data_IF_710840132767
#
_entry.id   IF_710840132767
#
_cell.length_a   1.000
_cell.length_b   1.000
_cell.length_c   1.000
_cell.angle_alpha   90.00
_cell.angle_beta   90.00
_cell.angle_gamma   90.00
#
_symmetry.space_group_name_H-M   'P 1'
#
loop_
_entity.id
_entity.type
_entity.pdbx_description
1 polymer ?
#
# COMPACT_ATOMS: atom_id res chain seq x y z
N UNK A 1 -30.06 -35.24 -16.21
CA UNK A 1 -30.62 -33.96 -16.50
C UNK A 1 -29.39 -33.37 -17.70
N UNK A 2 -29.69 -32.59 -18.89
CA UNK A 2 -28.38 -32.40 -19.43
C UNK A 2 -28.40 -30.57 -19.36
N UNK A 3 -27.14 -30.14 -19.09
CA UNK A 3 -26.59 -29.00 -18.73
C UNK A 3 -25.84 -28.40 -20.22
N UNK A 4 -26.30 -26.98 -20.23
CA UNK A 4 -25.63 -26.85 -21.69
C UNK A 4 -24.64 -25.88 -21.06
N UNK A 5 -23.90 -25.92 -21.39
CA UNK A 5 -21.94 -25.78 -21.17
C UNK A 5 -22.00 -24.83 -21.82
N UNK A 6 -21.74 -24.91 -23.34
CA UNK A 6 -21.43 -23.26 -24.43
C UNK A 6 -22.88 -22.85 -25.21
N UNK A 7 -23.01 -21.89 -25.03
CA UNK A 7 -24.05 -21.22 -26.56
C UNK A 7 -23.76 -20.09 -26.43
N UNK A 8 -23.86 -19.96 -27.96
CA UNK A 8 -23.60 -19.12 -28.84
C UNK A 8 -24.56 -18.35 -29.92
N UNK A 9 -24.53 -17.34 -29.44
CA UNK A 9 -26.10 -16.47 -30.61
C UNK A 9 -25.32 -16.07 -31.99
N UNK A 10 -25.61 -16.15 -32.67
CA UNK A 10 -25.27 -16.00 -33.89
C UNK A 10 -26.15 -14.70 -34.59
N UNK A 11 -25.93 -13.67 -34.76
CA UNK A 11 -26.62 -12.04 -35.09
C UNK A 11 -26.61 -12.54 -37.14
N UNK A 12 -25.84 -12.43 -37.24
CA UNK A 12 -25.65 -12.71 -38.89
C UNK A 12 -24.57 -13.71 -39.24
N UNK A 13 -24.79 -14.10 -40.37
CA UNK A 13 -23.79 -14.78 -41.15
C UNK A 13 -24.20 -14.56 -42.32
N UNK A 14 -22.55 -14.20 -43.04
CA UNK A 14 -22.32 -13.53 -44.43
C UNK A 14 -21.54 -14.91 -45.16
N UNK A 15 -21.76 -15.13 -46.67
CA UNK A 15 -21.26 -16.02 -47.39
C UNK A 15 -19.69 -15.08 -48.71
N UNK A 16 -18.64 -15.09 -47.96
CA UNK A 16 -17.19 -14.19 -48.84
C UNK A 16 -17.22 -15.06 -50.36
N UNK A 17 -16.43 -14.46 -50.63
CA UNK A 17 -15.64 -14.68 -51.84
C UNK A 17 -14.67 -15.31 -51.32
N UNK A 18 -13.73 -15.38 -50.14
CA UNK A 18 -12.60 -16.11 -49.75
C UNK A 18 -12.76 -16.35 -48.44
N UNK A 19 -14.01 -15.98 -48.13
CA UNK A 19 -14.02 -16.45 -46.58
C UNK A 19 -15.84 -16.63 -45.97
N UNK A 20 -16.50 -17.14 -45.30
CA UNK A 20 -17.50 -16.94 -44.78
C UNK A 20 -17.01 -16.65 -43.70
N UNK A 21 -18.43 -15.57 -43.37
CA UNK A 21 -18.25 -14.97 -41.62
C UNK A 21 -19.36 -15.01 -40.92
N UNK A 22 -19.66 -14.84 -39.35
CA UNK A 22 -20.21 -14.73 -38.72
C UNK A 22 -20.13 -13.84 -37.25
N UNK A 23 -21.51 -13.32 -37.33
CA UNK A 23 -21.02 -12.66 -36.22
C UNK A 23 -21.66 -13.01 -35.15
N UNK A 24 -21.15 -13.21 -34.00
CA UNK A 24 -21.39 -13.50 -31.82
C UNK A 24 -21.92 -12.29 -31.74
N UNK A 25 -23.09 -12.18 -30.94
CA UNK A 25 -23.16 -11.23 -30.02
C UNK A 25 -24.01 -11.53 -28.86
N UNK A 26 -24.12 -12.79 -28.42
CA UNK A 26 -23.79 -14.05 -27.06
C UNK A 26 -23.29 -14.88 -27.17
N UNK A 27 -22.52 -15.14 -26.13
CA UNK A 27 -21.36 -16.11 -25.67
C UNK A 27 -22.03 -16.62 -24.01
N UNK A 28 -22.04 -17.67 -24.10
CA UNK A 28 -22.34 -18.54 -22.27
C UNK A 28 -20.94 -19.65 -22.93
N UNK A 29 -20.54 -19.77 -21.54
CA UNK A 29 -20.19 -21.02 -21.35
C UNK A 29 -19.48 -21.37 -19.75
N UNK A 30 -19.98 -22.63 -19.69
CA UNK A 30 -19.69 -22.29 -18.11
C UNK A 30 -18.47 -24.27 -17.75
N UNK A 31 -17.86 -23.97 -17.05
CA UNK A 31 -16.48 -24.97 -16.64
C UNK A 31 -17.74 -26.32 -17.21
N UNK A 32 -16.76 -27.62 -17.23
CA UNK A 32 -17.42 -28.66 -17.58
C UNK A 32 -16.91 -29.69 -16.47
N UNK A 33 -16.26 -28.83 -15.27
CA UNK A 33 -15.60 -29.61 -14.32
C UNK A 33 -17.12 -28.95 -13.21
N UNK A 34 -17.45 -29.72 -12.14
CA UNK A 34 -18.16 -29.04 -11.33
C UNK A 34 -17.68 -29.27 -9.61
N UNK A 35 -17.99 -27.83 -8.85
CA UNK A 35 -17.46 -28.32 -7.48
C UNK A 35 -18.40 -28.93 -7.10
N UNK A 36 -17.99 -29.83 -5.85
CA UNK A 36 -18.79 -30.90 -5.53
C UNK A 36 -19.13 -29.73 -3.93
N UNK A 37 -20.62 -29.55 -3.67
CA UNK A 37 -20.77 -28.60 -2.29
C UNK A 37 -21.80 -29.92 -1.53
N UNK A 38 -21.85 -30.30 -0.35
CA UNK A 38 -22.53 -30.89 0.30
C UNK A 38 -22.56 -30.75 2.27
N UNK A 39 -23.67 -30.40 2.69
CA UNK A 39 -23.60 -30.42 4.05
C UNK A 39 -22.55 -30.94 4.76
N UNK A 40 -21.74 -30.46 5.98
CA UNK A 40 -21.12 -30.90 7.01
C UNK A 40 -19.81 -30.95 6.02
N UNK A 41 -19.43 -30.31 5.02
CA UNK A 41 -18.51 -29.99 4.05
C UNK A 41 -17.73 -28.90 4.86
N UNK A 42 -16.82 -28.88 5.39
CA UNK A 42 -15.68 -28.29 6.20
C UNK A 42 -14.60 -27.44 4.97
N UNK A 43 -14.34 -25.89 4.91
CA UNK A 43 -13.47 -24.76 4.47
C UNK A 43 -13.05 -24.58 5.72
N UNK A 44 -11.43 -24.74 6.00
CA UNK A 44 -11.00 -24.32 7.61
C UNK A 44 -11.60 -23.95 8.49
N UNK A 45 -11.80 -22.80 8.85
CA UNK A 45 -13.27 -22.62 10.09
C UNK A 45 -14.32 -22.87 9.64
N UNK A 46 -14.72 -22.97 8.68
CA UNK A 46 -16.37 -22.50 8.06
C UNK A 46 -16.61 -24.13 7.49
N UNK A 47 -18.29 -24.13 8.36
CA UNK A 47 -18.63 -25.45 7.63
C UNK A 47 -20.09 -25.32 6.96
N UNK A 48 -20.50 -25.90 5.97
CA UNK A 48 -21.38 -25.78 4.99
C UNK A 48 -23.06 -26.67 6.45
N UNK A 49 -23.68 -25.69 6.72
CA UNK A 49 -24.50 -26.19 7.68
C UNK A 49 -26.11 -26.32 6.91
N UNK A 50 -26.35 -25.68 5.82
CA UNK A 50 -27.13 -25.74 4.87
C UNK A 50 -27.08 -25.57 3.26
N UNK A 51 -27.44 -26.64 2.66
CA UNK A 51 -27.42 -26.34 0.79
C UNK A 51 -29.01 -26.73 0.64
N UNK A 52 -29.42 -25.54 -0.12
CA UNK A 52 -30.65 -25.34 -0.64
C UNK A 52 -30.53 -25.61 -2.13
N UNK A 53 -31.68 -25.33 -2.89
CA UNK A 53 -31.13 -25.35 -4.43
C UNK A 53 -31.03 -23.85 -4.89
N UNK A 54 -30.98 -22.88 -3.76
CA UNK A 54 -30.97 -21.50 -4.14
C UNK A 54 -29.71 -20.65 -3.27
N UNK A 55 -29.20 -21.64 -2.12
CA UNK A 55 -28.61 -20.99 -1.24
C UNK A 55 -27.49 -22.11 -0.43
N UNK A 56 -26.22 -21.37 -0.02
CA UNK A 56 -24.88 -22.27 0.90
C UNK A 56 -24.96 -21.82 2.38
N UNK A 57 -25.70 -21.93 3.13
CA UNK A 57 -25.09 -21.11 4.27
C UNK A 57 -23.55 -22.08 5.53
N UNK A 58 -22.47 -21.09 5.60
CA UNK A 58 -21.63 -21.62 6.66
C UNK A 58 -21.18 -21.17 7.46
N UNK A 59 -21.17 -21.65 8.89
CA UNK A 59 -20.86 -21.07 10.08
C UNK A 59 -19.40 -21.72 10.61
N UNK A 60 -19.17 -21.28 11.82
CA UNK A 60 -18.01 -21.66 12.16
C UNK A 60 -18.39 -22.93 13.21
N UNK A 61 -19.43 -23.73 13.37
CA UNK A 61 -20.21 -24.40 14.19
C UNK A 61 -19.16 -24.99 15.31
N UNK A 62 -18.35 -25.90 15.09
CA UNK A 62 -17.28 -26.59 15.47
C UNK A 62 -15.76 -25.72 15.60
N UNK A 63 -15.81 -24.56 15.21
CA UNK A 63 -14.45 -23.68 15.36
C UNK A 63 -14.35 -22.45 16.23
N UNK A 64 -14.35 -22.41 17.09
CA UNK A 64 -13.88 -21.23 17.62
C UNK A 64 -12.88 -20.19 17.44
N UNK A 65 -13.23 -19.05 16.94
CA UNK A 65 -12.04 -17.73 16.46
C UNK A 65 -11.94 -17.23 17.76
N UNK A 66 -10.57 -17.20 18.02
CA UNK A 66 -9.88 -16.24 18.96
C UNK A 66 -9.70 -14.64 18.32
N UNK A 67 -9.91 -14.18 18.39
CA UNK A 67 -9.56 -12.73 17.92
C UNK A 67 -8.60 -11.81 18.61
N UNK A 68 -7.56 -12.64 18.95
CA UNK A 68 -6.22 -11.92 19.92
C UNK A 68 -5.38 -10.74 19.06
N UNK A 69 -4.31 -9.76 19.50
CA UNK A 69 -2.98 -8.96 18.85
C UNK A 69 -2.40 -9.97 17.91
N UNK A 70 -2.55 -9.28 16.66
CA UNK A 70 -1.57 -9.64 15.83
C UNK A 70 -1.65 -11.20 15.27
N UNK A 71 -2.72 -11.17 15.01
CA UNK A 71 -2.90 -12.73 14.21
C UNK A 71 -3.89 -12.70 13.23
N UNK A 72 -3.44 -13.49 12.14
CA UNK A 72 -4.25 -13.90 10.70
C UNK A 72 -4.64 -14.77 10.96
N UNK A 73 -5.99 -14.85 10.85
CA UNK A 73 -6.67 -16.29 10.46
C UNK A 73 -7.66 -16.50 9.51
N UNK A 74 -7.14 -17.47 8.70
CA UNK A 74 -7.83 -17.95 7.97
C UNK A 74 -9.32 -18.38 8.41
N UNK A 75 -10.60 -17.92 7.35
CA UNK A 75 -11.91 -18.19 7.64
C UNK A 75 -12.45 -19.42 6.75
N UNK A 76 -12.02 -19.05 5.55
CA UNK A 76 -12.34 -19.94 4.20
C UNK A 76 -11.60 -20.03 3.51
N UNK A 77 -11.08 -20.71 2.22
CA UNK A 77 -9.72 -20.67 1.40
C UNK A 77 -9.81 -19.12 0.64
N UNK A 78 -8.98 -18.53 0.86
CA UNK A 78 -8.25 -17.24 0.42
C UNK A 78 -9.45 -16.10 1.31
N UNK A 79 -10.05 -16.18 1.89
CA UNK A 79 -10.39 -15.10 3.15
C UNK A 79 -10.17 -15.45 4.40
N UNK A 80 -9.53 -14.15 5.09
CA UNK A 80 -8.67 -14.45 6.47
C UNK A 80 -9.54 -13.02 7.32
N UNK A 81 -8.99 -13.14 8.43
CA UNK A 81 -9.51 -12.19 9.77
C UNK A 81 -8.08 -11.94 9.98
N UNK A 82 -7.52 -10.67 9.80
CA UNK A 82 -6.41 -9.61 10.38
C UNK A 82 -6.87 -8.74 11.69
N UNK A 83 -6.09 -8.94 12.62
CA UNK A 83 -6.31 -8.13 13.88
C UNK A 83 -5.31 -7.20 14.30
N UNK A 84 -5.22 -6.36 14.74
CA UNK A 84 -4.46 -5.03 15.10
C UNK A 84 -3.70 -6.02 16.28
N UNK A 85 -1.93 -5.24 15.87
CA UNK A 85 -1.33 -5.70 17.27
C UNK A 85 -1.01 -4.61 18.25
N UNK A 86 -1.91 -3.93 18.31
CA UNK A 86 -2.38 -2.88 19.29
C UNK A 86 -3.26 -3.44 20.64
N UNK A 87 -3.37 -2.45 21.24
CA UNK A 87 -4.00 -2.59 23.06
C UNK A 87 -5.54 -2.04 22.34
N UNK A 88 -6.07 -1.22 21.46
CA UNK A 88 -7.09 -1.51 20.82
C UNK A 88 -7.42 -2.36 20.18
N UNK A 89 -9.15 -2.74 20.24
CA UNK A 89 -9.49 -3.83 19.55
C UNK A 89 -9.58 -3.49 18.05
N UNK A 90 -8.75 -4.25 16.97
CA UNK A 90 -9.64 -3.39 15.66
C UNK A 90 -8.99 -4.61 14.16
N UNK A 91 -9.96 -5.35 13.78
CA UNK A 91 -9.69 -6.17 12.54
C UNK A 91 -10.66 -5.83 11.54
N UNK A 92 -10.13 -6.47 10.54
CA UNK A 92 -10.82 -6.34 8.82
C UNK A 92 -10.59 -7.88 8.19
N UNK A 93 -11.78 -8.06 7.40
CA UNK A 93 -11.94 -9.62 6.44
C UNK A 93 -11.12 -9.03 5.45
N UNK A 94 -10.16 -9.71 4.85
CA UNK A 94 -9.06 -9.68 3.73
C UNK A 94 -9.45 -11.00 2.82
N UNK A 95 -9.01 -11.15 1.46
CA UNK A 95 -9.05 -11.61 0.38
C UNK A 95 -7.48 -11.78 -0.36
N UNK A 96 -6.78 -12.29 -0.06
CA UNK A 96 -5.14 -12.68 -0.41
C UNK A 96 -5.58 -12.50 -2.12
N UNK A 97 -5.11 -11.66 -3.35
CA UNK A 97 -4.87 -12.41 -4.17
C UNK A 97 -3.98 -12.65 -5.04
N UNK A 98 -3.31 -13.88 -5.11
CA UNK A 98 -1.92 -14.53 -5.93
C UNK A 98 -2.17 -14.97 -6.88
N UNK A 99 -3.02 -15.12 -7.31
CA UNK A 99 -2.93 -15.59 -9.30
C UNK A 99 -2.68 -14.34 -9.93
N UNK A 100 -2.09 -14.33 -11.07
CA UNK A 100 -1.65 -13.76 -11.89
C UNK A 100 -3.14 -12.76 -12.86
N UNK A 101 -3.07 -11.76 -12.95
CA UNK A 101 -4.22 -11.07 -13.60
C UNK A 101 -4.44 -9.29 -13.01
N UNK A 102 -5.73 -8.84 -13.89
CA UNK A 102 -5.66 -7.60 -12.97
C UNK A 102 -7.51 -7.56 -12.60
N UNK A 103 -6.74 -6.94 -11.28
CA UNK A 103 -7.71 -6.94 -10.41
C UNK A 103 -8.57 -5.33 -9.99
N UNK A 104 -9.61 -5.07 -9.56
CA UNK A 104 -10.10 -3.71 -9.53
C UNK A 104 -10.48 -4.32 -7.93
N UNK A 105 -9.69 -3.28 -6.97
CA UNK A 105 -10.28 -3.12 -5.25
C UNK A 105 -11.17 -2.08 -5.43
N UNK A 106 -12.34 -2.15 -4.72
CA UNK A 106 -13.42 -0.99 -4.84
C UNK A 106 -13.82 -0.69 -3.76
N UNK A 107 -13.77 0.04 -3.51
CA UNK A 107 -14.75 0.99 -2.32
C UNK A 107 -16.33 0.76 -2.37
N UNK A 108 -16.92 1.10 -1.19
CA UNK A 108 -18.02 0.88 -1.00
C UNK A 108 -18.94 1.30 -1.73
N UNK A 109 -20.15 0.81 -2.33
CA UNK A 109 -21.64 1.28 -3.29
C UNK A 109 -22.40 1.91 -2.70
N UNK A 110 -21.69 3.27 -3.58
CA UNK A 110 -22.80 4.74 -3.41
C UNK A 110 -24.16 4.85 -4.07
N UNK A 111 -25.25 5.31 -3.74
CA UNK A 111 -26.51 5.80 -4.20
C UNK A 111 -26.45 7.46 -4.25
N UNK A 112 -25.81 7.59 -3.61
CA UNK A 112 -26.17 9.31 -2.78
C UNK A 112 -24.70 9.69 -2.84
N UNK A 113 -24.35 11.30 -2.47
CA UNK A 113 -23.20 12.02 -2.11
C UNK A 113 -22.95 10.43 -1.13
N UNK A 114 -20.98 10.67 -1.03
CA UNK A 114 -20.67 9.94 0.01
C UNK A 114 -19.63 10.22 0.04
N UNK A 115 -18.74 9.65 1.45
CA UNK A 115 -17.32 9.90 1.52
C UNK A 115 -16.30 8.55 1.47
N UNK A 116 -15.29 8.28 0.88
CA UNK A 116 -14.31 6.97 1.37
C UNK A 116 -13.57 7.55 2.19
N UNK A 117 -13.18 6.78 3.14
CA UNK A 117 -12.01 6.58 3.97
C UNK A 117 -11.30 5.17 3.61
N UNK A 118 -10.21 4.73 4.56
CA UNK A 118 -9.22 3.68 4.20
C UNK A 118 -10.10 2.14 5.06
N UNK A 119 -11.07 3.14 5.78
CA UNK A 119 -11.97 2.06 6.24
C UNK A 119 -13.10 1.20 5.40
N UNK A 120 -13.72 2.19 3.96
CA UNK A 120 -14.53 1.35 3.40
C UNK A 120 -14.07 1.05 1.48
N UNK A 121 -12.39 1.77 1.51
CA UNK A 121 -11.88 1.62 0.54
C UNK A 121 -10.43 1.14 0.84
N UNK A 122 -10.46 -0.22 0.30
CA UNK A 122 -8.78 -0.41 0.40
C UNK A 122 -7.48 -0.35 -0.48
N UNK A 123 -8.28 0.51 -1.22
CA UNK A 123 -7.15 0.87 -2.34
C UNK A 123 -6.62 2.38 -1.96
N UNK A 124 -7.09 3.06 -0.85
CA UNK A 124 -6.04 4.00 0.28
C UNK A 124 -5.49 3.26 1.45
N UNK A 125 -4.26 4.25 1.91
CA UNK A 125 -3.43 3.42 2.90
C UNK A 125 -4.28 3.32 4.11
N UNK A 126 -3.74 1.91 4.57
CA UNK A 126 -4.16 1.84 6.19
C UNK A 126 -3.35 1.03 6.80
N UNK A 127 -2.60 1.35 7.70
CA UNK A 127 -2.23 0.50 9.11
C UNK A 127 -3.07 0.20 9.99
N UNK A 128 -3.20 -1.11 10.40
CA UNK A 128 -4.16 -1.86 11.21
C UNK A 128 -3.35 -1.39 13.09
N UNK A 129 -2.52 -1.50 13.01
CA UNK A 129 -2.09 -1.73 14.28
C UNK A 129 -1.53 -0.59 14.87
N UNK A 130 -0.96 0.57 14.15
CA UNK A 130 -1.54 1.93 14.84
C UNK A 130 -2.75 2.66 14.20
N UNK A 131 -3.53 2.07 13.61
CA UNK A 131 -4.72 2.65 13.31
C UNK A 131 -4.57 4.01 12.24
N UNK A 132 -3.38 4.18 11.03
CA UNK A 132 -3.04 5.28 10.54
C UNK A 132 -3.76 5.21 9.19
N UNK A 133 -4.68 6.14 8.68
CA UNK A 133 -5.76 6.45 7.75
C UNK A 133 -5.41 7.71 7.57
N UNK A 134 -5.34 8.49 6.03
CA UNK A 134 -4.87 9.95 6.05
C UNK A 134 -5.68 9.75 4.87
N UNK A 135 -6.06 9.04 4.24
CA UNK A 135 -7.03 9.46 3.25
C UNK A 135 -8.22 9.71 3.07
N UNK A 136 -9.30 10.38 2.55
CA UNK A 136 -10.75 10.77 2.54
C UNK A 136 -11.03 11.43 1.18
N UNK A 137 -12.01 10.91 0.46
CA UNK A 137 -12.45 11.33 -0.67
C UNK A 137 -14.06 11.64 -0.53
N UNK A 138 -14.62 12.66 -0.99
CA UNK A 138 -15.96 13.19 -0.75
C UNK A 138 -16.57 13.13 -1.96
N UNK A 139 -17.88 12.41 -2.39
CA UNK A 139 -18.16 13.14 -4.21
C UNK A 139 -19.65 13.33 -3.25
N UNK A 140 -19.71 14.48 -3.79
CA UNK A 140 -20.68 15.39 -3.50
C UNK A 140 -21.75 15.28 -5.13
N UNK A 141 -22.76 14.70 -5.02
CA UNK A 141 -23.77 14.10 -6.14
C UNK A 141 -25.04 15.18 -6.17
N UNK A 142 -25.09 15.67 -7.40
CA UNK A 142 -26.13 16.89 -7.39
C UNK A 142 -26.57 16.65 -9.18
N UNK A 143 -27.65 16.12 -9.30
CA UNK A 143 -28.37 15.87 -10.43
C UNK A 143 -27.79 14.96 -11.07
N UNK A 144 -27.02 13.68 -10.45
CA UNK A 144 -26.45 12.89 -11.22
C UNK A 144 -24.80 13.42 -12.03
N UNK A 145 -24.39 14.48 -11.73
CA UNK A 145 -22.79 14.83 -11.89
C UNK A 145 -22.55 15.10 -10.47
N UNK A 146 -21.43 14.73 -10.52
CA UNK A 146 -20.34 15.72 -9.49
C UNK A 146 -19.95 17.25 -10.48
N UNK A 147 -20.17 18.58 -9.66
CA UNK A 147 -19.95 19.58 -10.34
C UNK A 147 -18.45 20.14 -9.77
N UNK A 148 -17.91 20.78 -10.83
CA UNK A 148 -17.07 22.04 -10.38
C UNK A 148 -17.06 22.71 -9.56
N UNK A 149 -16.59 23.52 -8.40
CA UNK A 149 -15.08 23.06 -8.34
C UNK A 149 -15.18 21.86 -7.28
N UNK A 150 -16.02 21.43 -6.11
CA UNK A 150 -15.91 20.40 -5.17
C UNK A 150 -16.95 19.05 -5.31
N UNK A 151 -17.24 18.85 -6.33
CA UNK A 151 -18.30 17.70 -6.78
C UNK A 151 -17.24 16.55 -6.32
N UNK A 152 -16.17 16.54 -6.52
CA UNK A 152 -14.90 15.40 -6.02
C UNK A 152 -14.23 16.07 -5.06
N UNK A 153 -14.03 16.33 -3.49
CA UNK A 153 -12.54 16.50 -2.66
C UNK A 153 -11.96 15.60 -2.54
N UNK A 154 -10.64 15.32 -2.98
CA UNK A 154 -9.77 14.90 -1.78
C UNK A 154 -8.83 15.09 -1.17
N UNK A 155 -8.88 14.76 0.02
CA UNK A 155 -8.15 15.31 1.10
C UNK A 155 -7.36 14.19 2.32
N UNK A 156 -5.67 14.44 1.84
CA UNK A 156 -5.31 13.85 2.98
C UNK A 156 -4.25 14.14 4.33
N UNK A 157 -4.35 14.03 5.23
CA UNK A 157 -3.50 14.49 6.33
C UNK A 157 -2.73 13.67 7.20
N UNK A 158 -1.42 14.26 7.32
CA UNK A 158 -0.32 13.59 7.70
C UNK A 158 -0.75 12.68 8.87
N UNK A 159 -0.11 12.18 9.80
CA UNK A 159 -0.64 11.47 10.79
C UNK A 159 1.01 10.85 11.45
N UNK A 160 1.21 10.87 12.63
CA UNK A 160 2.36 10.16 13.50
C UNK A 160 2.50 8.68 13.39
N UNK A 161 3.27 8.30 13.26
CA UNK A 161 3.93 6.55 13.04
C UNK A 161 5.23 6.58 13.50
N UNK A 162 5.21 5.65 14.64
CA UNK A 162 6.51 4.97 14.48
C UNK A 162 7.37 4.14 14.18
N UNK A 163 8.83 4.45 13.87
CA UNK A 163 9.87 3.80 12.96
C UNK A 163 9.47 2.25 13.75
N UNK A 164 9.83 1.21 12.93
CA UNK A 164 9.14 -0.06 13.39
C UNK A 164 10.83 -0.59 14.31
N UNK A 165 11.92 0.29 14.52
CA UNK A 165 12.70 -0.03 15.23
C UNK A 165 12.50 1.35 16.55
N UNK A 166 10.77 1.09 17.62
CA UNK A 166 10.88 1.76 18.36
C UNK A 166 11.94 2.91 18.99
N UNK A 167 13.44 2.52 18.79
CA UNK A 167 14.49 3.24 19.89
C UNK A 167 14.69 4.90 18.38
N UNK A 168 14.09 4.46 17.66
CA UNK A 168 14.07 6.51 16.69
C UNK A 168 13.31 7.10 16.67
N UNK A 169 12.01 6.69 17.91
CA UNK A 169 10.86 7.42 17.57
C UNK A 169 10.01 7.75 16.22
N UNK A 170 9.55 8.32 16.26
CA UNK A 170 8.19 8.63 15.11
C UNK A 170 8.52 9.63 14.60
N UNK A 171 7.73 9.65 12.96
CA UNK A 171 7.66 10.49 12.06
C UNK A 171 6.29 10.96 11.37
N UNK A 172 6.32 11.66 10.45
CA UNK A 172 4.80 11.80 9.84
C UNK A 172 4.86 11.08 8.34
N UNK A 173 3.90 10.61 8.30
CA UNK A 173 3.43 9.27 7.22
C UNK A 173 2.13 10.40 6.47
N UNK A 174 1.86 9.99 5.44
CA UNK A 174 0.92 10.77 4.59
C UNK A 174 0.76 9.75 3.31
N UNK A 175 -0.66 8.83 3.30
CA UNK A 175 -1.11 8.58 2.30
C UNK A 175 -1.60 9.24 1.18
N UNK A 176 -1.09 9.43 -0.49
CA UNK A 176 -1.16 10.12 -0.93
C UNK A 176 -1.39 9.06 -2.42
N UNK A 177 -3.06 9.74 -3.19
CA UNK A 177 -2.66 9.08 -4.30
C UNK A 177 -2.88 7.23 -4.50
N UNK A 178 -3.55 6.68 -2.84
CA UNK A 178 -3.30 5.31 -2.76
C UNK A 178 -2.04 4.51 -2.40
N UNK A 179 -0.81 5.76 -1.80
CA UNK A 179 0.72 4.85 -1.48
C UNK A 179 1.21 5.76 -0.51
N UNK A 180 1.88 4.76 0.42
CA UNK A 180 2.46 5.97 1.32
C UNK A 180 3.62 6.65 1.32
N UNK A 181 3.92 7.59 1.93
CA UNK A 181 5.01 8.42 1.59
C UNK A 181 5.01 8.89 3.22
N UNK A 182 6.50 9.20 3.38
CA UNK A 182 7.33 10.15 3.93
C UNK A 182 6.76 11.64 4.09
N UNK A 183 6.42 12.29 5.83
CA UNK A 183 5.65 13.72 4.98
C UNK A 183 7.25 14.42 6.11
N UNK A 184 7.94 14.00 6.55
CA UNK A 184 8.78 14.78 7.95
C UNK A 184 9.21 14.11 8.66
N UNK A 185 10.10 14.24 9.95
CA UNK A 185 10.29 14.07 11.09
C UNK A 185 9.72 15.02 12.73
N UNK A 186 9.32 13.74 13.24
CA UNK A 186 9.57 14.50 14.63
C UNK A 186 10.23 14.22 15.42
N UNK A 187 10.75 15.74 16.23
CA UNK A 187 11.51 15.98 17.40
C UNK A 187 11.05 15.08 18.24
N UNK A 188 11.63 14.26 18.73
CA UNK A 188 11.41 13.39 19.83
C UNK A 188 12.24 13.66 21.07
N UNK A 189 11.93 14.48 22.24
CA UNK A 189 12.88 15.16 23.23
C UNK A 189 13.46 13.97 24.12
N UNK A 190 13.08 13.11 24.34
CA UNK A 190 12.81 11.94 24.96
C UNK A 190 14.40 11.11 24.54
N UNK A 191 14.60 10.92 22.83
CA UNK A 191 15.64 11.18 22.58
C UNK A 191 17.01 11.80 22.82
N UNK A 192 17.72 12.02 23.89
CA UNK A 192 18.49 12.64 24.39
C UNK A 192 20.40 12.73 23.30
N UNK A 193 20.34 12.00 22.25
CA UNK A 193 21.36 12.80 21.12
C UNK A 193 20.53 12.44 19.94
N UNK A 194 19.43 13.74 19.68
CA UNK A 194 18.63 13.88 18.77
C UNK A 194 18.88 14.54 17.07
N UNK A 195 20.47 13.90 17.10
CA UNK A 195 20.76 14.83 15.57
C UNK A 195 20.55 13.99 14.79
N UNK A 196 19.92 12.60 14.76
CA UNK A 196 19.76 11.72 13.84
C UNK A 196 18.30 11.99 12.75
N UNK A 197 17.23 12.11 13.29
CA UNK A 197 15.98 12.57 12.78
C UNK A 197 15.39 13.94 13.29
N UNK A 198 16.71 15.19 13.44
CA UNK A 198 16.20 16.33 13.88
C UNK A 198 14.96 16.77 12.57
N UNK A 199 13.31 17.42 13.28
CA UNK A 199 12.69 18.33 12.63
C UNK A 199 13.46 19.52 12.46
N UNK A 200 13.08 19.82 11.67
CA UNK A 200 13.11 21.44 10.78
C UNK A 200 12.21 21.98 9.39
N UNK A 201 12.07 23.10 9.05
CA UNK A 201 11.05 23.71 8.25
C UNK A 201 12.04 22.92 7.01
N UNK A 202 12.87 23.15 6.80
CA UNK A 202 14.23 22.13 5.49
C UNK A 202 13.82 21.07 5.52
N UNK A 203 13.88 20.04 6.64
CA UNK A 203 13.38 18.48 6.55
C UNK A 203 12.22 18.20 6.48
N UNK A 204 10.90 19.29 6.70
CA UNK A 204 9.47 18.85 6.73
C UNK A 204 9.38 18.87 4.86
N UNK A 205 9.23 17.53 4.58
CA UNK A 205 9.71 17.49 3.09
C UNK A 205 7.72 17.96 2.56
N UNK A 206 6.97 17.80 3.03
CA UNK A 206 5.89 18.04 2.85
C UNK A 206 5.73 19.61 2.98
N UNK A 207 6.31 20.33 3.86
CA UNK A 207 6.39 22.17 3.74
C UNK A 207 7.18 22.26 2.39
N UNK A 208 7.80 21.33 1.92
CA UNK A 208 8.65 21.74 1.01
C UNK A 208 8.17 20.97 -0.59
N UNK A 209 6.97 20.99 -0.35
CA UNK A 209 6.15 20.50 -2.20
C UNK A 209 6.25 19.61 -2.04
N UNK A 210 6.75 18.43 -1.60
CA UNK A 210 7.65 17.04 -1.78
C UNK A 210 6.99 16.13 -0.92
N UNK A 211 7.34 14.95 -1.64
CA UNK A 211 6.45 13.40 -0.65
C UNK A 211 7.96 12.49 -0.84
N UNK A 212 8.67 11.95 0.06
CA UNK A 212 9.33 10.72 0.17
C UNK A 212 8.96 9.23 -0.18
N UNK A 213 8.88 8.22 -0.97
CA UNK A 213 9.11 7.11 -0.61
C UNK A 213 9.14 6.76 0.34
N UNK A 214 8.62 5.49 1.16
CA UNK A 214 9.19 5.03 2.16
C UNK A 214 10.10 3.60 1.49
N UNK A 215 10.76 3.01 1.55
CA UNK A 215 11.58 1.80 0.59
C UNK A 215 11.39 0.96 1.75
N UNK A 216 12.22 1.21 2.96
CA UNK A 216 12.66 0.03 4.02
C UNK A 216 11.93 0.98 5.14
N UNK A 217 11.35 0.02 5.91
CA UNK A 217 11.27 0.17 7.67
C UNK A 217 11.02 -0.69 8.31
N UNK A 218 12.26 -1.41 9.19
CA UNK A 218 11.78 -2.47 9.47
C UNK A 218 12.57 -2.86 10.80
N UNK A 219 12.72 -3.55 11.60
CA UNK A 219 13.73 -3.86 13.08
C UNK A 219 13.87 -5.30 13.07
N UNK A 220 13.83 -5.89 11.78
CA UNK A 220 14.18 -7.50 11.66
C UNK A 220 15.99 -7.40 12.02
N UNK A 221 16.15 -8.74 12.52
CA UNK A 221 17.73 -9.02 12.70
C UNK A 221 18.24 -9.39 11.29
N UNK A 222 18.94 -8.38 10.92
CA UNK A 222 19.72 -9.23 9.66
C UNK A 222 21.25 -9.10 9.79
N UNK A 223 22.01 -10.52 9.31
CA UNK A 223 23.58 -10.57 9.77
C UNK A 223 24.04 -10.10 8.25
N UNK A 224 24.97 -8.86 8.43
CA UNK A 224 25.63 -8.82 7.40
C UNK A 224 27.34 -9.14 7.44
N UNK A 225 27.95 -9.73 6.46
CA UNK A 225 29.09 -9.65 6.67
C UNK A 225 30.33 -9.08 6.08
N UNK A 226 31.65 -9.28 5.94
CA UNK A 226 32.12 -8.43 5.06
C UNK A 226 32.38 -9.00 3.48
N UNK A 227 31.59 -9.68 3.55
CA UNK A 227 32.06 -10.76 2.20
C UNK A 227 30.40 -10.74 1.52
N UNK A 228 29.44 -9.99 2.24
CA UNK A 228 28.00 -9.88 2.01
C UNK A 228 27.58 -8.90 2.29
N UNK A 229 27.11 -7.84 0.92
CA UNK A 229 26.73 -6.26 1.90
C UNK A 229 25.64 -6.52 2.10
N UNK A 230 24.60 -5.62 3.04
CA UNK A 230 23.69 -5.01 3.49
C UNK A 230 22.67 -4.77 1.79
N UNK A 231 21.89 -4.78 0.93
CA UNK A 231 21.36 -4.83 -0.18
C UNK A 231 19.97 -3.66 0.28
N UNK A 232 19.90 -2.69 -0.09
CA UNK A 232 18.97 -1.79 0.26
C UNK A 232 18.17 -1.30 -0.99
N UNK A 233 17.23 -1.02 -1.46
CA UNK A 233 16.73 -0.36 -2.55
C UNK A 233 17.81 0.65 -3.69
N UNK A 234 16.77 1.00 -4.20
CA UNK A 234 17.44 1.70 -5.51
C UNK A 234 19.23 1.23 -5.60
N UNK A 235 19.78 0.77 -5.84
CA UNK A 235 20.63 0.06 -6.04
C UNK A 235 22.09 0.56 -4.76
N UNK A 236 21.06 0.54 -3.39
CA UNK A 236 22.31 0.99 -2.35
C UNK A 236 22.71 -0.46 -2.21
N UNK A 237 23.66 -0.17 -1.49
CA UNK A 237 24.33 -0.89 -0.77
C UNK A 237 25.65 -0.66 0.50
N UNK A 238 25.18 -1.30 1.47
CA UNK A 238 26.07 -1.06 2.66
C UNK A 238 26.83 -2.23 3.39
N UNK A 239 27.79 -2.04 2.97
CA UNK A 239 29.21 -3.08 3.15
C UNK A 239 29.78 -2.88 4.34
N UNK A 240 30.26 -4.11 5.31
CA UNK A 240 31.29 -4.05 6.46
C UNK A 240 32.86 -4.02 5.22
N UNK A 241 33.76 -3.63 5.52
CA UNK A 241 34.93 -2.98 5.44
C UNK A 241 36.68 -4.13 5.85
N UNK A 242 35.80 -3.69 7.16
CA UNK A 242 37.06 -4.10 8.36
C UNK A 242 36.20 -3.92 9.65
N UNK A 243 36.33 -4.76 10.84
CA UNK A 243 36.26 -4.38 12.56
C UNK A 243 37.46 -4.32 12.64
N UNK A 244 37.85 -3.96 13.89
CA UNK A 244 38.77 -3.72 14.49
C UNK A 244 38.97 -4.54 15.80
N UNK A 245 40.40 -5.13 15.70
CA UNK A 245 40.89 -5.92 16.84
C UNK A 245 40.28 -6.20 18.00
N UNK A 246 39.63 -5.49 18.79
CA UNK A 246 38.73 -5.65 19.88
C UNK A 246 37.21 -5.58 19.01
N UNK A 247 37.15 -5.47 17.99
CA UNK A 247 35.51 -5.88 17.44
C UNK A 247 34.51 -4.21 18.03
N UNK A 248 35.35 -3.60 18.16
CA UNK A 248 34.52 -2.38 18.91
C UNK A 248 34.21 -1.31 17.65
N UNK A 249 34.61 -1.35 16.87
CA UNK A 249 34.47 -0.18 15.47
C UNK A 249 34.79 -1.14 14.31
N UNK A 250 33.48 -0.56 13.56
CA UNK A 250 33.27 -1.43 12.38
C UNK A 250 33.47 0.17 11.26
N UNK A 251 33.91 -0.19 10.29
CA UNK A 251 34.20 0.69 9.11
C UNK A 251 33.54 -0.06 7.75
N UNK A 252 32.33 0.86 7.67
CA UNK A 252 31.36 0.73 7.08
C UNK A 252 31.48 1.31 5.11
N UNK A 253 31.37 1.02 4.21
CA UNK A 253 30.92 1.69 3.24
C UNK A 253 29.64 1.78 2.27
N UNK A 254 29.08 3.04 1.99
CA UNK A 254 27.87 3.01 1.01
C UNK A 254 27.85 2.89 -0.29
N UNK A 255 27.81 1.96 -0.86
CA UNK A 255 27.66 1.85 -2.41
C UNK A 255 26.27 1.92 -2.91
N UNK A 256 26.50 2.79 -4.19
CA UNK A 256 25.27 3.24 -5.12
C UNK A 256 25.71 2.41 -6.55
N UNK A 257 25.30 2.19 -7.15
CA UNK A 257 25.37 1.14 -8.30
C UNK A 257 26.78 0.82 -8.55
N UNK A 258 27.38 0.28 -7.60
CA UNK A 258 28.66 -0.26 -7.06
C UNK A 258 30.12 0.65 -7.27
N UNK A 259 29.47 1.99 -7.19
CA UNK A 259 30.48 3.02 -6.75
C UNK A 259 29.98 3.91 -5.10
N UNK A 260 31.27 4.01 -4.60
CA UNK A 260 30.95 3.85 -3.50
C UNK A 260 30.59 5.83 -3.34
N UNK A 261 30.02 6.17 -1.92
CA UNK A 261 29.24 7.17 -2.23
C UNK A 261 29.15 7.85 -0.71
N UNK A 262 29.46 6.88 -0.01
CA UNK A 262 29.90 7.53 1.42
C UNK A 262 30.51 6.29 2.59
N UNK A 263 30.98 6.76 3.21
CA UNK A 263 31.83 5.90 4.84
C UNK A 263 32.07 6.16 5.88
N UNK A 264 31.85 5.61 6.98
CA UNK A 264 31.60 5.44 8.37
C UNK A 264 32.19 4.63 9.62
N UNK A 265 32.98 5.21 10.13
CA UNK A 265 33.11 4.28 11.52
C UNK A 265 32.07 4.44 12.09
N UNK A 266 31.18 3.34 12.97
CA UNK A 266 30.58 3.46 14.20
C UNK A 266 31.22 2.39 14.83
N UNK A 267 30.54 2.45 16.30
CA UNK A 267 31.22 1.64 17.59
C UNK A 267 30.14 0.96 18.15
N UNK A 268 29.01 0.04 17.61
CA UNK A 268 28.25 -0.28 18.19
C UNK A 268 28.42 -1.59 19.40
N UNK A 269 29.70 -2.23 19.77
CA UNK A 269 30.26 -3.23 20.83
C UNK A 269 30.79 -2.27 21.91
N UNK A 270 30.99 -1.20 21.64
CA UNK A 270 31.54 -0.29 22.18
C UNK A 270 30.86 0.22 24.10
N UNK A 271 31.49 -0.28 25.01
CA UNK A 271 30.59 -0.03 26.50
C UNK A 271 30.50 1.77 26.52
N UNK A 272 28.93 1.60 27.13
CA UNK A 272 28.68 3.05 27.01
C UNK A 272 27.96 3.49 25.54
N UNK A 273 28.24 2.85 24.56
CA UNK A 273 27.60 3.77 22.76
C UNK A 273 26.15 3.64 22.82
N UNK A 274 26.40 5.59 22.13
CA UNK A 274 24.68 6.01 22.23
C UNK A 274 24.19 5.33 20.66
N UNK A 275 23.04 6.14 20.99
CA UNK A 275 22.38 5.71 19.78
C UNK A 275 22.99 5.85 18.39
N UNK A 276 23.51 7.17 18.25
CA UNK A 276 24.62 7.41 17.35
C UNK A 276 26.01 6.61 16.76
N UNK A 277 26.58 5.98 18.01
CA UNK A 277 27.31 5.46 17.79
C UNK A 277 27.24 4.01 17.57
N UNK A 278 25.76 3.68 17.33
CA UNK A 278 25.41 2.63 17.19
C UNK A 278 24.78 2.77 15.88
N UNK A 279 24.52 3.81 15.11
CA UNK A 279 23.76 4.06 13.65
C UNK A 279 24.70 4.78 12.96
N UNK A 280 24.89 3.71 11.66
CA UNK A 280 25.38 4.14 10.34
C UNK A 280 24.03 5.13 9.51
N UNK A 281 24.25 6.05 9.65
CA UNK A 281 23.34 7.16 8.92
C UNK A 281 23.88 7.98 7.55
N UNK A 282 23.26 8.17 6.45
CA UNK A 282 23.13 8.93 5.31
C UNK A 282 22.42 9.40 5.11
N UNK A 283 22.71 11.15 4.73
CA UNK A 283 22.44 12.22 4.55
C UNK A 283 22.85 12.56 3.25
N UNK A 284 21.15 13.25 2.39
CA UNK A 284 21.48 13.35 1.05
C UNK A 284 20.49 14.93 0.99
N UNK A 285 20.70 15.86 0.12
CA UNK A 285 19.54 16.67 -0.15
C UNK A 285 19.00 16.41 -1.78
N UNK A 286 17.35 15.94 -1.24
CA UNK A 286 16.73 15.45 -2.12
C UNK A 286 15.49 16.75 -2.64
N UNK A 287 15.31 17.13 -4.12
CA UNK A 287 14.73 17.55 -4.31
C UNK A 287 15.17 19.19 -3.15
N UNK A 288 14.02 20.05 -2.95
CA UNK A 288 14.18 21.17 -2.00
C UNK A 288 14.79 21.16 -0.66
N UNK A 289 14.18 19.83 -0.19
CA UNK A 289 15.36 19.65 1.26
C UNK A 289 16.19 19.08 1.64
N UNK A 290 16.47 19.80 2.59
CA UNK A 290 18.20 19.65 2.86
C UNK A 290 19.04 18.40 3.88
N UNK A 291 19.63 17.74 3.86
CA UNK A 291 20.71 17.05 4.85
C UNK A 291 19.43 15.81 5.08
N UNK A 292 18.50 15.15 4.50
CA UNK A 292 17.77 14.46 4.61
C UNK A 292 18.04 12.91 5.14
N UNK A 293 18.35 12.32 6.15
CA UNK A 293 18.22 11.02 6.79
C UNK A 293 17.71 10.19 5.53
N UNK A 294 18.47 9.48 4.54
CA UNK A 294 17.36 8.32 3.63
C UNK A 294 17.65 7.45 3.77
N UNK A 295 18.99 7.17 4.42
CA UNK A 295 18.99 5.65 5.11
C UNK A 295 19.86 5.73 6.65
N UNK A 296 19.55 4.66 7.17
CA UNK A 296 19.60 4.28 8.45
C UNK A 296 19.84 2.92 8.52
N UNK A 297 21.08 2.71 9.79
CA UNK A 297 21.12 1.12 9.78
C UNK A 297 21.61 1.01 11.30
N UNK A 298 20.83 0.65 12.28
CA UNK A 298 21.32 0.70 13.69
C UNK A 298 22.24 -0.76 13.52
N UNK A 299 23.18 -0.78 14.41
CA UNK A 299 23.85 -1.90 14.41
C UNK A 299 24.27 -2.97 15.78
N UNK A 300 23.47 -3.59 16.37
CA UNK A 300 23.17 -4.18 17.84
C UNK A 300 24.45 -4.66 18.41
N UNK A 301 25.55 -5.32 17.36
CA UNK A 301 26.95 -5.85 17.93
C UNK A 301 27.88 -6.26 16.60
N UNK A 302 28.61 -6.27 16.63
CA UNK A 302 29.46 -6.68 15.58
C UNK A 302 30.84 -7.39 16.23
N UNK A 303 31.26 -8.55 15.12
CA UNK A 303 32.12 -9.12 15.80
C UNK A 303 33.58 -9.32 14.83
N UNK A 304 34.29 -9.67 15.13
CA UNK A 304 35.34 -9.93 14.27
C UNK A 304 35.35 -11.50 14.49
N UNK A 305 35.64 -12.17 13.05
CA UNK A 305 35.54 -13.35 12.89
C UNK A 305 37.00 -14.21 12.18
N UNK A 306 37.30 -15.65 12.11
CA UNK A 306 38.52 -16.08 11.98
C UNK A 306 38.83 -15.71 10.22
N UNK A 307 37.53 -15.91 9.68
CA UNK A 307 37.33 -16.05 7.78
C UNK A 307 36.56 -15.01 7.60
N UNK A 308 35.94 -14.36 8.43
CA UNK A 308 34.44 -13.28 7.85
C UNK A 308 34.15 -12.34 9.10
N UNK A 309 34.31 -10.77 8.89
CA UNK A 309 33.71 -10.04 10.23
C UNK A 309 32.47 -9.83 9.65
N UNK A 310 31.38 -10.10 10.66
CA UNK A 310 30.28 -10.03 11.08
C UNK A 310 29.59 -9.16 11.83
N UNK A 311 28.37 -8.58 11.29
CA UNK A 311 27.68 -7.28 12.27
C UNK A 311 26.09 -7.92 12.32
N UNK A 312 25.38 -7.58 13.52
CA UNK A 312 23.92 -7.71 13.54
C UNK A 312 23.09 -6.45 12.82
N UNK A 313 22.51 -6.44 12.30
CA UNK A 313 21.60 -5.17 11.70
C UNK A 313 20.41 -5.52 12.61
N UNK A 314 19.68 -4.14 13.71
CA UNK A 314 18.70 -4.86 14.36
C UNK A 314 17.28 -3.42 14.15
N UNK A 315 17.76 -2.64 13.27
CA UNK A 315 17.18 -1.25 12.65
C UNK A 315 16.88 -0.76 11.15
N UNK A 316 16.31 -0.74 10.67
CA UNK A 316 16.97 -0.82 9.04
C UNK A 316 15.72 0.79 8.45
N UNK A 317 15.91 2.04 8.53
CA UNK A 317 15.37 2.94 7.50
C UNK A 317 16.21 3.08 6.42
N UNK A 318 15.18 3.15 4.80
CA UNK A 318 15.31 4.01 3.76
C UNK A 318 14.40 4.82 3.20
N UNK A 319 14.35 5.45 2.76
CA UNK A 319 13.54 6.33 1.93
C UNK A 319 14.11 6.38 0.47
N UNK A 320 13.42 6.82 -0.22
CA UNK A 320 13.46 7.24 -1.76
C UNK A 320 14.63 8.12 -2.18
N UNK A 321 15.84 8.35 -2.77
CA UNK A 321 16.50 9.51 -2.87
C UNK A 321 16.01 10.37 -4.28
N UNK A 322 15.12 10.23 -4.65
CA UNK A 322 14.07 10.87 -5.78
C UNK A 322 12.38 11.65 -5.12
N UNK A 323 12.30 12.66 -4.64
CA UNK A 323 11.25 12.82 -4.43
C UNK A 323 10.14 13.53 -5.99
N UNK A 324 8.62 13.16 -5.06
CA UNK A 324 7.63 13.33 -5.68
C UNK A 324 7.14 14.63 -5.47
N UNK A 325 7.09 15.63 -6.85
CA UNK A 325 6.43 17.30 -6.44
C UNK A 325 4.96 17.01 -6.17
N UNK A 326 5.12 17.87 -5.41
CA UNK A 326 3.19 17.82 -4.67
C UNK A 326 2.56 19.50 -4.68
N UNK A 327 3.04 20.38 -6.05
CA UNK A 327 3.05 21.81 -6.02
C UNK A 327 0.82 21.92 -5.98
N UNK A 328 0.52 23.12 -5.70
CA UNK A 328 -0.56 24.08 -5.74
C UNK A 328 -0.41 23.78 -7.47
N UNK A 329 -1.78 23.56 -7.74
CA UNK A 329 -1.93 23.48 -9.20
C UNK A 329 -1.50 22.29 -10.07
N UNK A 330 -1.11 21.61 -9.71
CA UNK A 330 -0.61 20.34 -9.97
C UNK A 330 -1.77 19.14 -10.66
N UNK A 331 -2.11 19.34 -11.85
CA UNK A 331 -2.97 17.60 -11.80
C UNK A 331 -2.87 16.58 -12.00
N UNK A 332 -3.80 15.67 -11.48
CA UNK A 332 -3.58 14.48 -11.71
C UNK A 332 -4.92 14.14 -12.38
N UNK A 333 -5.00 13.33 -13.76
CA UNK A 333 -6.23 13.30 -14.18
C UNK A 333 -7.45 14.34 -14.47
N UNK A 334 -8.56 14.06 -13.28
CA UNK A 334 -9.70 15.17 -13.06
C UNK A 334 -9.40 16.01 -11.66
N UNK A 335 -8.51 15.90 -11.06
CA UNK A 335 -8.00 16.34 -9.86
C UNK A 335 -7.06 17.36 -9.85
N UNK A 336 -7.11 18.53 -9.29
CA UNK A 336 -6.11 19.52 -9.27
C UNK A 336 -5.45 20.00 -8.12
N UNK A 337 -4.14 19.88 -7.19
CA UNK A 337 -4.42 20.21 -5.33
C UNK A 337 -4.24 21.91 -5.74
N UNK A 338 -5.22 21.93 -4.65
CA UNK A 338 -5.66 23.16 -4.43
C UNK A 338 -5.64 24.32 -3.19
N UNK A 339 -5.03 23.60 -2.32
CA UNK A 339 -3.89 23.63 -0.84
C UNK A 339 -3.46 22.36 -0.56
N UNK A 340 -1.78 23.26 0.16
CA UNK A 340 -0.97 22.51 0.54
C UNK A 340 -0.76 23.02 1.83
N UNK A 341 -0.03 22.35 2.87
CA UNK A 341 0.55 23.29 4.12
C UNK A 341 1.21 22.29 4.66
N UNK A 342 2.11 22.02 5.73
CA UNK A 342 3.13 21.78 5.86
C UNK A 342 2.17 20.19 6.51
N UNK A 343 1.44 19.68 6.56
CA UNK A 343 0.49 18.81 7.33
C UNK A 343 -0.70 18.16 6.19
N UNK A 344 -1.02 18.85 5.50
CA UNK A 344 -2.08 18.05 4.78
C UNK A 344 -1.76 18.46 2.76
N UNK A 345 -2.28 17.92 2.32
CA UNK A 345 -2.77 18.29 0.67
C UNK A 345 -4.45 18.26 0.28
N UNK A 346 -5.10 19.18 -0.11
CA UNK A 346 -6.59 18.93 -0.77
C UNK A 346 -6.23 18.98 -2.11
N UNK A 347 -7.11 18.62 -2.85
CA UNK A 347 -7.71 18.10 -4.32
C UNK A 347 -8.96 18.30 -4.51
N UNK A 348 -9.30 18.74 -5.89
CA UNK A 348 -10.69 18.98 -5.94
C UNK A 348 -10.64 19.07 -7.59
N UNK A 349 -11.93 18.71 -8.07
CA UNK A 349 -12.15 18.62 -9.76
C UNK A 349 -12.56 20.02 -10.10
N UNK A 350 -12.16 21.03 -9.83
CA UNK A 350 -11.71 22.12 -10.71
C UNK A 350 -11.76 22.13 -12.02
N UNK A 351 -12.19 22.93 -12.50
CA UNK A 351 -12.49 22.67 -14.17
C UNK A 351 -13.31 21.24 -14.94
N UNK A 352 -13.59 20.39 -13.74
CA UNK A 352 -13.65 19.08 -14.58
C UNK A 352 -15.21 18.76 -13.85
N UNK A 353 -16.22 19.06 -14.66
CA UNK A 353 -17.41 18.45 -14.31
C UNK A 353 -17.35 16.95 -14.50
N UNK A 354 -17.79 15.77 -13.40
CA UNK A 354 -17.68 14.51 -14.16
C UNK A 354 -19.77 14.37 -14.19
N UNK A 355 -20.28 13.67 -15.55
CA UNK A 355 -21.61 12.89 -15.28
C UNK A 355 -21.27 11.55 -14.71
N UNK A 356 -22.05 11.63 -13.77
CA UNK A 356 -22.40 10.09 -13.49
C UNK A 356 -23.36 9.25 -14.38
N UNK A 357 -23.36 8.89 -15.47
CA UNK A 357 -24.23 8.77 -16.68
C UNK A 357 -24.41 7.14 -16.45
N UNK A 358 -25.26 6.15 -17.06
CA UNK A 358 -25.16 5.37 -17.06
C UNK A 358 -24.00 4.08 -17.55
N UNK A 359 -23.10 3.44 -16.73
CA UNK A 359 -21.97 2.64 -17.58
C UNK A 359 -20.66 3.25 -17.66
N UNK A 360 -21.05 4.62 -17.09
CA UNK A 360 -19.63 5.68 -16.99
C UNK A 360 -18.66 4.67 -16.06
N UNK A 361 -17.30 4.67 -16.93
CA UNK A 361 -16.02 4.48 -16.04
C UNK A 361 -14.66 5.88 -16.62
N UNK A 362 -14.80 6.63 -15.49
CA UNK A 362 -13.69 7.97 -15.22
C UNK A 362 -12.63 7.65 -14.39
N UNK A 363 -11.75 8.10 -14.96
CA UNK A 363 -10.84 8.34 -14.26
C UNK A 363 -11.01 10.08 -13.32
N UNK A 364 -10.69 9.65 -12.07
CA UNK A 364 -10.70 10.64 -11.05
C UNK A 364 -9.16 11.46 -10.74
N UNK A 365 -8.42 10.43 -10.02
CA UNK A 365 -6.90 11.27 -9.52
C UNK A 365 -5.85 9.47 -10.20
N UNK A 366 -4.45 9.87 -10.22
CA UNK A 366 -3.63 8.82 -11.00
C UNK A 366 -4.22 7.85 -10.16
N UNK A 367 -4.50 6.63 -10.56
CA UNK A 367 -4.64 5.08 -10.54
C UNK A 367 -6.31 4.91 -9.68
N UNK A 368 -6.73 6.17 -9.30
CA UNK A 368 -8.02 5.92 -8.62
C UNK A 368 -9.28 6.45 -9.57
N UNK A 369 -10.36 5.68 -10.12
CA UNK A 369 -11.33 5.65 -11.34
C UNK A 369 -12.66 5.87 -10.33
N UNK A 370 -13.78 6.15 -11.23
CA UNK A 370 -15.36 6.02 -10.65
C UNK A 370 -15.75 5.39 -11.43
N UNK A 371 -17.06 4.28 -11.00
CA UNK A 371 -17.33 3.70 -11.95
C UNK A 371 -19.23 3.34 -12.13
N UNK A 372 -20.22 3.89 -12.69
CA UNK A 372 -21.83 4.06 -12.20
C UNK A 372 -22.16 2.43 -12.58
N UNK A 373 -23.16 1.80 -11.98
CA UNK A 373 -24.09 0.96 -12.99
C UNK A 373 -24.42 1.36 -14.61
N UNK A 374 -24.93 0.28 -14.79
CA UNK A 374 -25.12 -0.35 -16.47
C UNK A 374 -25.96 -1.29 -16.15
N UNK A 375 -27.55 -1.08 -15.40
CA UNK A 375 -28.80 -1.31 -15.72
C UNK A 375 -29.04 -1.76 -17.08
N UNK A 376 -30.03 -3.03 -17.06
CA UNK A 376 -30.42 -3.45 -18.25
C UNK A 376 -31.48 -2.39 -18.79
N UNK A 377 -32.01 -2.04 -20.13
CA UNK A 377 -33.22 -1.38 -20.52
C UNK A 377 -33.94 -1.21 -20.05
N UNK A 378 -34.67 -2.93 -19.75
CA UNK A 378 -35.97 -2.91 -18.75
C UNK A 378 -36.34 -2.40 -17.41
N UNK A 379 -35.50 -2.07 -16.82
CA UNK A 379 -36.14 -0.96 -15.25
C UNK A 379 -35.94 0.22 -15.90
N UNK A 380 -37.03 0.70 -16.37
CA UNK A 380 -37.70 2.26 -16.37
C UNK A 380 -37.05 3.20 -15.22
N UNK A 381 -36.46 2.75 -14.43
CA UNK A 381 -35.73 3.84 -13.35
C UNK A 381 -34.73 3.49 -12.96
N UNK A 382 -34.04 4.52 -13.59
CA UNK A 382 -32.01 4.33 -13.27
C UNK A 382 -32.23 4.86 -11.81
N UNK A 383 -31.51 4.14 -11.09
CA UNK A 383 -30.83 4.22 -9.81
C UNK A 383 -29.79 4.76 -9.86
N UNK A 384 -29.42 5.54 -9.03
CA UNK A 384 -27.37 6.00 -9.28
C UNK A 384 -26.72 5.31 -8.67
N UNK A 385 -26.08 4.33 -8.82
CA UNK A 385 -25.30 3.30 -8.34
C UNK A 385 -24.17 3.36 -8.69
N UNK A 386 -23.09 3.81 -8.30
CA UNK A 386 -21.90 4.06 -8.23
C UNK A 386 -20.57 3.90 -7.22
N UNK A 387 -18.93 3.89 -7.78
CA UNK A 387 -18.44 3.58 -7.02
C UNK A 387 -17.06 4.10 -7.40
N UNK A 388 -15.92 4.41 -6.09
CA UNK A 388 -14.32 4.24 -6.82
C UNK A 388 -13.82 2.82 -6.36
N UNK A 389 -12.74 2.58 -7.47
CA UNK A 389 -11.50 1.73 -7.67
C UNK A 389 -10.25 2.20 -8.00
N UNK A 390 -9.79 1.29 -7.59
CA UNK A 390 -8.19 1.12 -8.09
C UNK A 390 -7.87 -0.34 -8.56
N UNK A 391 -6.96 -0.09 -9.80
CA UNK A 391 -6.68 -1.51 -10.71
C UNK A 391 -5.48 -1.87 -9.68
N UNK A 392 -5.60 -3.09 -10.08
CA UNK A 392 -4.03 -3.73 -9.40
C UNK A 392 -4.01 -4.95 -10.01
N UNK A 393 -2.45 -5.11 -10.87
CA UNK A 393 -1.98 -6.08 -12.17
C UNK A 393 -0.74 -6.87 -11.62
N UNK A 394 -1.32 -8.69 -10.83
CA UNK A 394 -0.38 -9.04 -10.73
C UNK A 394 0.07 -9.86 -11.31
N UNK A 395 1.70 -9.63 -12.06
CA UNK A 395 2.57 -10.33 -12.97
C UNK A 395 2.70 -11.71 -13.17
N UNK A 396 2.67 -12.33 -13.78
CA UNK A 396 3.20 -13.62 -14.12
C UNK A 396 4.06 -13.68 -13.48
N UNK A 397 4.78 -15.07 -12.85
CA UNK A 397 6.23 -15.36 -12.04
C UNK A 397 6.78 -15.29 -13.62
N UNK A 398 8.09 -14.52 -13.70
CA UNK A 398 9.27 -14.77 -14.55
C UNK A 398 9.79 -16.33 -14.79
N UNK A 399 9.83 -17.01 -15.61
CA UNK A 399 10.16 -18.81 -15.82
C UNK A 399 11.67 -18.41 -15.65
#
# INVERSE_FOLDING_TARGET
KDVVIIAAHFKNAFRGADQDLATVDGLWQLSDTATDVSEKTEYDKMTIQTLTSYSIMMNNEDNDITLSKGKDISLMPGVSIKTADADEFRYYIYKEITEPGTYEIRGSVATESYTWTADDFAGFYYDIDDNIKTEELTATVTDNKLLEPDGVVYTTTAMEDNFDYDAWGEYFVIGFLAEKYFAGYIDNPDIIDDVLFEESEDKNILAQKQLLKILKDNDNEIIVTSGTPLKLEEGYELGIKSIDIDGNKVYLELSKDGSVVDSKVISPSRDGATMLDKTYYYKKDVGDSKDVVIIAAHFKNAFRGAEQDLATVDGLWQLSDTATDVSEKTEYDKMTIQTLTSDSIMMNNEDNDITLSNGKDASLMWGVRIKTASPSAEEGNYWLRYYIYKTVTIAEPSQ
#
